data_IF_375379645083
#
_entry.id   IF_375379645083
#
_cell.length_a   1.000
_cell.length_b   1.000
_cell.length_c   1.000
_cell.angle_alpha   90.00
_cell.angle_beta   90.00
_cell.angle_gamma   90.00
#
_symmetry.space_group_name_H-M   'P 1'
#
loop_
_entity.id
_entity.type
_entity.pdbx_description
1 polymer ?
#
# COMPACT_ATOMS: atom_id res chain seq x y z
N UNK A 1 -21.35 -5.62 40.91
CA UNK A 1 -20.47 -6.02 39.72
C UNK A 1 -20.41 -5.14 39.23
N UNK A 2 -19.51 -4.60 38.70
CA UNK A 2 -18.87 -3.69 37.71
C UNK A 2 -19.22 -3.59 36.12
N UNK A 3 -20.12 -2.97 35.83
CA UNK A 3 -20.46 -2.64 34.54
C UNK A 3 -19.06 -2.26 33.56
N UNK A 4 -18.61 -3.01 32.63
CA UNK A 4 -17.85 -3.31 32.28
C UNK A 4 -18.39 -2.43 30.35
N UNK A 5 -18.71 -1.44 30.97
CA UNK A 5 -18.63 -0.64 29.44
C UNK A 5 -17.24 -0.38 28.39
N UNK A 6 -16.73 -1.67 27.59
CA UNK A 6 -15.97 -1.70 27.00
C UNK A 6 -16.28 -0.76 25.86
N UNK A 7 -16.09 0.20 26.04
CA UNK A 7 -16.47 1.16 24.44
C UNK A 7 -14.65 1.24 23.95
N UNK A 8 -13.80 0.10 23.78
CA UNK A 8 -12.89 0.02 23.29
C UNK A 8 -12.28 1.99 22.60
N UNK A 9 -11.85 2.63 22.96
CA UNK A 9 -11.15 3.81 22.38
C UNK A 9 -11.13 3.96 20.81
N UNK A 10 -11.60 4.07 19.64
CA UNK A 10 -11.28 4.17 18.39
C UNK A 10 -9.79 4.77 18.37
N UNK A 11 -9.06 3.68 18.25
CA UNK A 11 -7.97 4.76 17.67
C UNK A 11 -7.55 5.55 16.53
N UNK A 12 -7.63 6.63 17.10
CA UNK A 12 -7.35 7.29 16.00
C UNK A 12 -6.10 7.09 15.22
N UNK A 13 -5.97 7.17 13.70
CA UNK A 13 -4.55 6.83 12.74
C UNK A 13 -3.52 8.18 13.84
N UNK A 14 -2.37 7.71 13.14
CA UNK A 14 -1.28 9.21 13.98
C UNK A 14 -1.46 10.56 12.85
N UNK A 15 -1.10 11.54 12.69
CA UNK A 15 -1.00 12.64 12.22
C UNK A 15 -2.51 12.96 11.72
N UNK A 16 -3.19 13.34 12.26
CA UNK A 16 -4.32 13.95 11.93
C UNK A 16 -4.19 15.43 11.10
N UNK A 17 -2.71 16.29 10.95
CA UNK A 17 -2.28 17.64 10.13
C UNK A 17 -2.74 17.86 9.07
N UNK A 18 -3.30 18.84 8.63
CA UNK A 18 -3.82 18.95 7.46
C UNK A 18 -2.41 19.47 6.23
N UNK A 19 -1.20 19.29 7.32
CA UNK A 19 -0.28 19.94 6.68
C UNK A 19 0.63 18.49 5.88
N UNK A 20 -0.04 17.11 5.78
CA UNK A 20 0.35 16.01 5.38
C UNK A 20 -0.11 16.35 3.84
N UNK A 21 -1.46 17.24 3.24
CA UNK A 21 -1.73 17.52 2.00
C UNK A 21 -0.74 17.75 1.11
N UNK A 22 0.16 19.25 1.22
CA UNK A 22 1.23 20.05 0.94
C UNK A 22 2.18 18.90 0.40
N UNK A 23 2.50 18.16 1.04
CA UNK A 23 3.64 17.20 1.35
C UNK A 23 3.35 16.53 0.55
N UNK A 24 2.13 15.31 0.38
CA UNK A 24 1.81 14.47 -0.12
C UNK A 24 2.09 14.70 -1.69
N UNK A 25 1.35 16.09 -2.37
CA UNK A 25 1.35 16.78 -3.51
C UNK A 25 2.82 16.62 -3.99
N UNK A 26 3.92 17.10 -3.19
CA UNK A 26 5.09 17.35 -3.36
C UNK A 26 5.66 16.15 -3.71
N UNK A 27 5.52 15.12 -2.57
CA UNK A 27 5.94 14.01 -2.87
C UNK A 27 5.55 13.09 -4.34
N UNK A 28 4.35 13.54 -4.62
CA UNK A 28 3.71 13.09 -5.95
C UNK A 28 4.68 13.86 -6.99
N UNK A 29 3.90 14.84 -7.31
CA UNK A 29 4.94 15.53 -7.67
C UNK A 29 6.76 15.19 -8.50
N UNK A 30 6.93 15.11 -7.13
CA UNK A 30 8.62 14.31 -7.15
C UNK A 30 9.14 13.18 -7.73
N UNK A 31 7.97 12.27 -7.17
CA UNK A 31 7.57 10.92 -7.95
C UNK A 31 7.47 11.03 -9.33
N UNK A 32 6.57 11.76 -9.98
CA UNK A 32 5.95 11.71 -11.54
C UNK A 32 7.21 12.69 -11.77
N UNK A 33 8.14 13.61 -11.32
CA UNK A 33 9.12 14.02 -12.30
C UNK A 33 10.29 13.12 -12.31
N UNK A 34 10.38 12.25 -11.29
CA UNK A 34 11.50 10.73 -11.55
C UNK A 34 11.05 10.78 -12.66
N UNK A 35 9.49 10.02 -13.10
CA UNK A 35 9.55 9.38 -14.27
C UNK A 35 9.44 9.54 -15.28
N UNK A 36 9.50 10.73 -15.40
CA UNK A 36 9.51 11.71 -16.57
C UNK A 36 10.82 11.74 -16.95
N UNK A 37 11.41 11.98 -15.95
CA UNK A 37 13.17 12.02 -16.24
C UNK A 37 13.97 10.34 -17.10
N UNK A 38 13.39 9.37 -16.22
CA UNK A 38 13.62 8.39 -16.73
C UNK A 38 12.96 8.05 -17.92
N UNK A 39 11.88 8.30 -18.15
CA UNK A 39 11.30 8.01 -19.53
C UNK A 39 11.84 8.92 -20.17
N UNK A 40 12.60 10.28 -20.60
CA UNK A 40 13.21 10.88 -21.32
C UNK A 40 14.52 10.38 -21.59
N UNK A 41 15.59 9.62 -20.65
CA UNK A 41 16.69 8.62 -20.74
C UNK A 41 16.72 7.57 -21.79
N UNK A 42 15.19 7.21 -22.39
CA UNK A 42 14.77 6.06 -22.94
C UNK A 42 15.16 4.91 -22.36
N UNK A 43 15.39 3.96 -23.41
CA UNK A 43 15.73 2.49 -22.87
C UNK A 43 17.47 1.84 -23.17
N UNK A 44 17.73 3.33 -22.89
CA UNK A 44 19.65 2.96 -23.24
C UNK A 44 19.92 4.44 -21.85
N UNK A 45 20.60 3.92 -20.78
CA UNK A 45 20.82 4.77 -19.76
C UNK A 45 21.64 3.73 -18.59
N UNK A 46 21.60 4.50 -17.23
CA UNK A 46 22.12 3.68 -16.41
C UNK A 46 21.58 2.95 -15.66
N UNK A 47 19.68 3.49 -15.58
CA UNK A 47 18.93 2.61 -15.47
C UNK A 47 18.82 1.09 -15.95
N UNK A 48 18.98 0.95 -17.19
CA UNK A 48 18.83 -0.31 -18.05
C UNK A 48 20.70 -0.69 -17.46
N UNK A 49 21.35 -0.08 -17.71
CA UNK A 49 22.76 -0.97 -17.04
C UNK A 49 22.95 -1.20 -15.88
N UNK A 50 22.09 -0.50 -14.73
CA UNK A 50 22.18 -1.29 -13.21
C UNK A 50 21.28 -2.99 -13.52
N UNK A 51 19.79 -2.51 -14.26
CA UNK A 51 18.90 -3.63 -14.33
C UNK A 51 19.78 -4.97 -15.31
N UNK A 52 20.61 -4.93 -16.46
CA UNK A 52 21.12 -6.00 -17.21
C UNK A 52 22.01 -6.22 -16.21
N UNK A 53 22.80 -6.02 -15.00
CA UNK A 53 24.13 -6.02 -14.26
C UNK A 53 23.21 -7.39 -13.19
N UNK A 54 21.78 -6.85 -12.96
CA UNK A 54 21.21 -7.73 -11.74
C UNK A 54 20.97 -8.79 -12.08
N UNK A 55 20.67 -9.22 -13.98
CA UNK A 55 20.25 -10.72 -14.32
C UNK A 55 21.26 -11.48 -14.42
N UNK A 56 22.56 -11.07 -14.10
CA UNK A 56 24.20 -11.82 -14.60
C UNK A 56 23.94 -13.50 -13.63
N UNK A 57 23.48 -13.00 -12.32
CA UNK A 57 23.82 -13.78 -11.33
C UNK A 57 21.96 -15.10 -11.00
N UNK A 58 21.77 -15.20 -12.20
CA UNK A 58 20.19 -15.91 -11.96
C UNK A 58 20.17 -17.33 -11.26
N UNK A 59 19.22 -17.81 -10.70
CA UNK A 59 19.56 -19.30 -10.02
C UNK A 59 17.94 -19.89 -10.16
N UNK A 60 18.18 -20.94 -10.14
CA UNK A 60 16.20 -21.79 -10.05
C UNK A 60 15.79 -21.53 -8.82
N UNK A 61 16.34 -21.63 -7.95
CA UNK A 61 15.86 -21.02 -6.66
C UNK A 61 15.33 -19.25 -6.42
N UNK A 62 15.75 -18.13 -6.64
CA UNK A 62 15.55 -17.30 -7.14
C UNK A 62 14.59 -17.01 -7.90
N UNK A 63 14.48 -17.69 -9.10
CA UNK A 63 13.32 -17.55 -10.01
C UNK A 63 12.16 -18.25 -10.09
N UNK A 64 12.31 -19.66 -9.31
CA UNK A 64 10.76 -19.72 -8.22
C UNK A 64 10.57 -18.49 -6.90
N UNK A 65 10.82 -17.78 -6.26
CA UNK A 65 10.73 -16.90 -5.49
C UNK A 65 10.22 -16.02 -6.10
N UNK A 66 10.73 -15.41 -7.12
CA UNK A 66 10.51 -14.10 -7.78
C UNK A 66 9.40 -14.21 -8.55
N UNK A 67 8.69 -15.38 -9.27
CA UNK A 67 7.95 -16.19 -9.61
C UNK A 67 6.61 -16.34 -8.91
N UNK A 68 6.88 -16.68 -7.52
CA UNK A 68 5.64 -17.10 -6.89
C UNK A 68 5.22 -15.78 -6.57
N UNK A 69 6.32 -14.47 -5.98
CA UNK A 69 5.90 -13.16 -5.61
C UNK A 69 5.21 -12.72 -6.55
N UNK A 70 5.32 -12.78 -8.18
CA UNK A 70 4.91 -12.40 -9.08
C UNK A 70 3.15 -12.72 -9.09
N UNK A 71 3.14 -13.75 -8.77
CA UNK A 71 1.58 -14.40 -9.24
C UNK A 71 1.11 -13.99 -7.68
N UNK A 72 1.87 -14.03 -6.51
CA UNK A 72 0.79 -13.58 -5.41
C UNK A 72 0.52 -12.10 -5.28
N UNK A 73 1.60 -11.62 -5.78
CA UNK A 73 1.20 -9.80 -5.74
C UNK A 73 0.86 -9.16 -7.38
N UNK A 74 0.18 -10.10 -8.17
CA UNK A 74 -0.73 -9.83 -8.98
C UNK A 74 -1.90 -8.99 -8.93
N UNK A 75 -2.45 -8.14 -9.70
CA UNK A 75 -3.83 -7.15 -9.09
C UNK A 75 -4.48 -8.17 -8.63
N UNK A 76 -5.07 -9.39 -9.05
CA UNK A 76 -6.06 -10.40 -8.60
C UNK A 76 -5.33 -10.39 -6.87
N UNK A 77 -4.48 -10.96 -7.27
CA UNK A 77 -3.96 -11.41 -5.61
C UNK A 77 -3.80 -10.47 -5.01
N UNK A 78 -3.24 -9.07 -5.29
CA UNK A 78 -3.27 -8.10 -4.41
C UNK A 78 -4.80 -7.50 -3.83
N UNK A 79 -6.26 -7.91 -4.74
CA UNK A 79 -7.15 -7.34 -4.50
C UNK A 79 -7.81 -9.01 -3.47
N UNK A 80 -7.20 -10.22 -3.29
CA UNK A 80 -7.40 -10.83 -2.39
C UNK A 80 -6.55 -11.03 -1.32
N UNK A 81 -5.59 -10.73 -1.11
CA UNK A 81 -4.85 -10.35 0.44
C UNK A 81 -5.33 -8.95 0.82
N UNK A 82 -5.55 -7.72 0.01
CA UNK A 82 -6.68 -6.86 0.93
C UNK A 82 -7.67 -7.31 1.41
N UNK A 83 -8.91 -8.03 0.62
CA UNK A 83 -9.98 -8.81 1.03
C UNK A 83 -9.80 -9.76 2.35
N UNK A 84 -8.57 -10.36 2.28
CA UNK A 84 -8.66 -11.54 3.17
C UNK A 84 -8.30 -10.42 4.46
N UNK A 85 -7.12 -9.68 4.30
CA UNK A 85 -6.85 -8.95 5.87
C UNK A 85 -8.04 -8.13 6.31
N UNK A 86 -8.97 -7.45 5.53
CA UNK A 86 -9.95 -6.76 6.09
C UNK A 86 -11.10 -7.98 6.48
N UNK A 87 -11.55 -9.04 5.96
CA UNK A 87 -12.37 -10.02 6.25
C UNK A 87 -11.86 -10.49 7.96
N UNK A 88 -10.44 -10.34 8.33
CA UNK A 88 -10.20 -11.23 9.55
C UNK A 88 -10.07 -9.95 10.64
N UNK A 89 -10.15 -8.45 9.99
CA UNK A 89 -10.23 -7.26 10.98
C UNK A 89 -11.24 -7.40 11.42
N UNK A 90 -12.63 -7.31 10.27
CA UNK A 90 -13.71 -7.70 10.56
C UNK A 90 -14.73 -8.20 11.31
N UNK A 91 -14.30 -9.47 10.79
CA UNK A 91 -15.14 -10.90 11.09
C UNK A 91 -14.67 -11.40 12.41
N UNK A 92 -13.54 -11.92 12.30
CA UNK A 92 -12.76 -12.71 13.34
C UNK A 92 -12.17 -12.06 14.46
N UNK A 93 -11.66 -10.77 14.57
CA UNK A 93 -11.06 -9.88 15.42
C UNK A 93 -12.29 -8.80 15.79
N UNK A 94 -13.32 -8.67 15.07
CA UNK A 94 -14.74 -7.96 15.54
C UNK A 94 -14.29 -6.30 15.69
N UNK A 95 -13.13 -5.96 14.62
CA UNK A 95 -12.51 -4.20 14.79
C UNK A 95 -13.05 -4.00 12.77
N UNK A 96 -14.38 -3.84 12.39
CA UNK A 96 -14.72 -3.04 11.65
C UNK A 96 -14.01 -2.09 10.89
N UNK A 97 -13.99 -0.56 11.82
CA UNK A 97 -13.62 0.48 11.65
C UNK A 97 -12.24 -0.09 10.91
N UNK A 98 -11.18 -0.66 12.04
CA UNK A 98 -10.08 -0.92 11.63
C UNK A 98 -9.54 -1.71 10.40
N UNK A 99 -10.86 -2.73 9.89
CA UNK A 99 -10.78 -2.83 8.65
C UNK A 99 -10.98 -1.84 7.58
N UNK A 100 -11.41 -1.19 7.22
CA UNK A 100 -12.51 0.23 6.78
C UNK A 100 -10.84 0.83 6.23
N UNK A 101 -10.40 1.04 7.60
CA UNK A 101 -9.49 2.16 8.05
C UNK A 101 -7.96 1.40 7.33
N UNK A 102 -7.56 0.35 7.72
CA UNK A 102 -6.65 -0.47 6.67
C UNK A 102 -6.64 -0.54 5.37
N UNK A 103 -8.31 -1.51 4.94
CA UNK A 103 -8.41 -1.68 3.17
C UNK A 103 -8.01 -0.13 2.87
N UNK A 104 -8.69 0.94 3.17
CA UNK A 104 -8.60 2.09 2.44
C UNK A 104 -7.68 2.82 2.38
N UNK A 105 -6.70 2.59 3.38
CA UNK A 105 -5.07 2.56 3.26
C UNK A 105 -4.74 2.36 2.56
N UNK A 106 -4.13 0.92 2.28
CA UNK A 106 -3.91 0.34 1.28
C UNK A 106 -4.24 0.37 -0.05
N UNK A 107 -5.66 0.82 -0.21
CA UNK A 107 -6.23 1.08 -1.56
C UNK A 107 -5.65 1.96 -2.29
N UNK A 108 -5.62 3.47 -1.37
CA UNK A 108 -5.24 4.46 -1.45
C UNK A 108 -3.53 4.45 -1.62
N UNK A 109 -2.69 4.17 -1.23
CA UNK A 109 -1.48 3.67 -1.35
C UNK A 109 -1.00 3.27 -3.07
N UNK A 110 -2.18 2.14 -2.94
CA UNK A 110 -1.70 1.47 -3.85
C UNK A 110 -2.17 1.93 -5.27
N UNK A 111 -3.49 2.12 -5.16
CA UNK A 111 -4.17 3.00 -6.83
C UNK A 111 -3.30 4.25 -6.85
N UNK A 112 -2.37 5.05 -6.30
CA UNK A 112 -1.71 6.15 -6.33
C UNK A 112 -0.86 5.88 -7.50
N UNK A 113 -0.66 4.46 -7.34
CA UNK A 113 0.35 4.05 -8.71
C UNK A 113 0.10 4.14 -10.08
N UNK A 114 -1.41 4.00 -10.07
CA UNK A 114 -2.42 3.83 -11.41
C UNK A 114 -2.12 5.31 -12.27
N UNK A 115 -2.77 6.26 -11.18
CA UNK A 115 -2.04 7.72 -11.46
C UNK A 115 -0.94 8.16 -11.89
N UNK A 116 0.44 7.36 -11.32
CA UNK A 116 1.47 7.80 -12.23
C UNK A 116 2.16 7.14 -13.60
N UNK A 117 1.32 6.13 -13.64
CA UNK A 117 1.39 4.93 -15.11
C UNK A 117 0.74 5.76 -15.86
N UNK A 118 -0.36 6.44 -15.59
CA UNK A 118 -1.29 7.25 -16.77
C UNK A 118 -0.09 8.69 -16.71
N UNK A 119 0.44 9.09 -16.55
CA UNK A 119 0.43 10.30 -16.48
C UNK A 119 2.39 10.24 -16.72
N UNK A 120 2.88 9.47 -16.51
CA UNK A 120 4.56 8.95 -17.18
C UNK A 120 4.26 7.86 -18.23
N UNK A 121 3.77 7.05 -18.27
CA UNK A 121 3.08 6.18 -19.57
C UNK A 121 4.79 5.36 -19.73
N UNK A 122 5.63 5.25 -19.23
CA UNK A 122 7.04 4.31 -19.71
C UNK A 122 7.03 3.24 -19.88
N UNK A 123 7.69 3.04 -21.44
CA UNK A 123 8.05 1.49 -21.76
C UNK A 123 8.75 1.04 -20.73
N UNK A 124 8.25 -0.47 -20.72
CA UNK A 124 9.15 -1.53 -20.16
C UNK A 124 11.11 -1.89 -20.66
N UNK A 125 12.00 -2.52 -19.78
CA UNK A 125 13.27 -2.59 -19.74
C UNK A 125 12.68 -3.88 -21.33
N UNK A 126 13.17 -3.29 -22.58
CA UNK A 126 13.23 -4.25 -23.57
C UNK A 126 13.84 -5.57 -22.78
N UNK A 127 12.62 -6.81 -23.56
CA UNK A 127 12.95 -8.13 -22.91
C UNK A 127 13.82 -8.81 -23.18
N UNK A 128 14.43 -8.87 -24.85
CA UNK A 128 15.52 -9.31 -24.94
C UNK A 128 16.94 -8.65 -24.61
N UNK A 129 16.70 -7.32 -23.64
CA UNK A 129 18.15 -6.93 -23.15
C UNK A 129 18.43 -7.67 -21.65
N UNK A 130 17.27 -8.16 -21.07
CA UNK A 130 17.03 -7.78 -19.62
C UNK A 130 16.67 -9.54 -19.70
N UNK A 131 16.46 -10.19 -20.96
CA UNK A 131 16.36 -11.22 -20.57
C UNK A 131 14.89 -11.50 -19.39
N UNK A 132 14.19 -10.97 -19.83
CA UNK A 132 12.61 -11.21 -19.20
C UNK A 132 12.63 -11.97 -19.33
N UNK A 133 12.15 -12.57 -18.20
CA UNK A 133 11.41 -14.15 -17.12
C UNK A 133 10.08 -14.50 -17.32
N UNK A 134 8.98 -13.51 -17.80
CA UNK A 134 7.96 -13.35 -17.61
C UNK A 134 7.04 -11.72 -19.02
N UNK A 135 6.39 -11.61 -19.47
CA UNK A 135 5.93 -11.04 -20.53
C UNK A 135 5.22 -9.87 -19.49
N UNK A 136 4.87 -8.88 -19.86
CA UNK A 136 3.96 -7.58 -19.39
C UNK A 136 3.59 -6.61 -20.50
N UNK A 137 2.45 -6.78 -20.88
CA UNK A 137 2.46 -6.34 -21.85
C UNK A 137 2.26 -4.45 -21.32
N UNK A 138 2.39 -3.64 -22.05
CA UNK A 138 1.94 -2.36 -22.20
C UNK A 138 3.24 -1.33 -21.95
N UNK A 139 2.48 0.12 -22.01
CA UNK A 139 3.13 1.31 -21.45
C UNK A 139 2.83 1.94 -20.37
N UNK A 140 3.15 0.87 -19.15
CA UNK A 140 3.14 0.90 -18.22
C UNK A 140 4.04 0.44 -16.91
N UNK A 141 5.09 0.80 -17.37
CA UNK A 141 6.45 0.86 -16.58
C UNK A 141 6.55 0.86 -15.14
N UNK A 142 6.04 2.35 -15.23
CA UNK A 142 6.93 3.50 -13.87
C UNK A 142 4.54 3.81 -13.89
N UNK A 143 4.67 3.81 -12.02
CA UNK A 143 5.29 2.94 -11.03
C UNK A 143 5.30 1.39 -11.28
N UNK A 144 6.24 1.08 -10.56
CA UNK A 144 5.37 -0.43 -10.18
C UNK A 144 4.44 -1.01 -9.35
N UNK A 145 3.64 -1.42 -9.86
CA UNK A 145 2.55 -1.84 -9.07
C UNK A 145 2.14 -2.49 -7.99
N UNK A 146 3.37 -3.77 -8.29
CA UNK A 146 3.56 -5.05 -6.93
C UNK A 146 4.54 -4.40 -6.17
N UNK A 147 5.65 -3.54 -6.10
CA UNK A 147 6.05 -2.75 -5.19
C UNK A 147 5.27 -1.49 -4.42
N UNK A 148 4.61 -0.77 -4.64
CA UNK A 148 3.76 -0.05 -4.36
C UNK A 148 2.02 -1.02 -3.52
N UNK A 149 2.11 -1.81 -4.03
CA UNK A 149 0.86 -3.15 -3.04
C UNK A 149 1.70 -3.09 -1.66
N UNK A 150 3.08 -3.35 -1.88
CA UNK A 150 3.81 -4.21 -1.15
C UNK A 150 4.15 -2.72 0.26
N UNK A 151 4.76 -1.84 -0.69
CA UNK A 151 4.84 -0.20 0.38
C UNK A 151 3.25 0.15 1.42
N UNK A 152 2.39 0.02 0.23
CA UNK A 152 1.16 0.05 0.80
C UNK A 152 0.55 -0.52 2.11
N UNK A 153 0.60 -1.86 1.83
CA UNK A 153 0.79 -3.21 3.00
C UNK A 153 1.39 -2.52 4.47
N UNK A 154 2.83 -2.38 4.34
CA UNK A 154 3.52 -1.74 5.20
C UNK A 154 2.88 -1.08 5.67
N UNK A 155 2.52 0.03 5.19
CA UNK A 155 1.88 1.55 5.90
C UNK A 155 0.35 1.15 6.43
N UNK A 156 -0.29 0.03 5.74
CA UNK A 156 -1.28 -0.38 6.71
C UNK A 156 -0.94 -0.76 7.78
N UNK A 157 -0.24 -1.81 7.78
CA UNK A 157 0.71 -2.81 8.81
C UNK A 157 0.82 -1.56 10.19
N UNK A 158 1.92 -0.54 10.00
CA UNK A 158 2.50 0.06 11.04
C UNK A 158 1.38 0.98 11.33
N UNK A 159 0.34 1.29 10.52
CA UNK A 159 -0.21 2.24 11.39
C UNK A 159 -1.57 2.11 11.67
N UNK A 160 -2.26 0.68 11.44
CA UNK A 160 -3.16 0.62 11.73
C UNK A 160 -3.43 -0.64 12.77
N UNK A 161 -2.33 -2.01 12.43
CA UNK A 161 -1.95 -2.91 13.82
C UNK A 161 -0.96 -2.80 14.29
N UNK A 162 -0.01 -1.94 14.67
CA UNK A 162 1.04 -1.97 15.47
C UNK A 162 0.95 -0.36 16.25
N UNK A 163 0.64 -1.24 18.04
CA UNK A 163 -0.17 -0.36 19.04
C UNK A 163 1.03 0.28 19.61
N UNK A 164 2.41 0.08 19.43
CA UNK A 164 3.44 0.88 20.56
C UNK A 164 4.41 1.26 19.27
N UNK A 165 4.89 2.06 19.78
CA UNK A 165 5.95 2.65 19.31
C UNK A 165 7.11 1.06 18.76
N UNK A 166 7.55 0.53 19.35
CA UNK A 166 8.72 -0.71 19.31
C UNK A 166 7.95 -1.55 17.91
N UNK A 167 6.45 -1.63 18.23
CA UNK A 167 5.94 -2.65 17.23
C UNK A 167 5.95 -2.02 15.79
N UNK A 168 5.62 -0.41 15.55
CA UNK A 168 5.76 0.09 14.50
C UNK A 168 7.61 0.11 13.91
N UNK A 169 8.12 0.20 14.61
CA UNK A 169 9.81 -0.33 14.55
C UNK A 169 9.94 -1.20 13.77
N UNK A 170 9.48 -1.84 14.51
CA UNK A 170 9.71 -3.96 13.87
C UNK A 170 8.85 -3.80 12.71
N UNK A 171 7.56 -3.64 12.96
CA UNK A 171 6.90 -3.95 11.85
C UNK A 171 7.30 -2.70 10.69
N UNK A 172 7.52 -1.72 10.72
CA UNK A 172 8.32 -0.55 9.07
C UNK A 172 9.57 -1.53 9.06
N UNK A 173 10.68 -2.07 9.32
CA UNK A 173 11.86 -2.52 9.40
C UNK A 173 11.38 -3.80 8.49
N UNK A 174 10.66 -4.51 9.41
CA UNK A 174 10.56 -6.32 8.82
C UNK A 174 9.83 -6.16 7.56
N UNK A 175 8.63 -4.98 7.67
CA UNK A 175 7.55 -4.60 6.18
C UNK A 175 8.94 -3.92 5.45
N UNK A 176 9.48 -2.98 5.87
CA UNK A 176 10.31 -2.24 4.63
C UNK A 176 11.27 -3.27 3.76
N UNK A 177 12.46 -4.42 4.71
CA UNK A 177 12.64 -5.39 3.96
C UNK A 177 11.97 -6.18 2.98
N UNK A 178 10.53 -6.33 3.55
CA UNK A 178 9.47 -7.69 2.33
C UNK A 178 9.27 -6.66 1.55
N UNK A 179 8.86 -5.19 1.24
CA UNK A 179 9.24 -4.21 0.14
C UNK A 179 10.17 -4.32 -0.36
N UNK A 180 11.51 -4.25 0.13
CA UNK A 180 12.65 -4.47 -0.97
C UNK A 180 12.83 -5.72 -1.69
N UNK A 181 12.06 -7.20 -1.27
CA UNK A 181 12.61 -8.20 -1.57
C UNK A 181 11.08 -8.13 -2.89
N UNK A 182 10.22 -7.77 -2.93
CA UNK A 182 9.23 -7.34 -3.53
C UNK A 182 9.82 -6.48 -4.78
N UNK A 183 10.55 -5.56 -4.66
CA UNK A 183 11.00 -4.47 -5.74
C UNK A 183 12.02 -5.33 -6.16
N UNK A 184 13.41 -5.74 -5.69
CA UNK A 184 13.92 -6.69 -5.82
C UNK A 184 13.46 -8.12 -7.19
N UNK A 185 12.47 -8.65 -6.66
CA UNK A 185 12.00 -9.55 -7.61
C UNK A 185 11.62 -9.07 -9.12
N UNK A 186 10.96 -7.63 -8.57
CA UNK A 186 10.67 -7.03 -10.30
C UNK A 186 11.86 -6.80 -11.03
N UNK A 187 12.97 -6.50 -10.92
CA UNK A 187 14.22 -6.38 -11.53
C UNK A 187 14.69 -7.53 -11.69
N UNK A 188 14.70 -8.79 -10.85
CA UNK A 188 15.25 -9.60 -11.24
C UNK A 188 14.67 -10.79 -12.68
N UNK A 189 13.35 -10.49 -12.26
CA UNK A 189 12.36 -10.82 -13.68
C UNK A 189 12.40 -9.84 -14.40
N UNK A 190 13.36 -9.23 -14.66
CA UNK A 190 13.53 -8.20 -16.02
C UNK A 190 12.49 -7.32 -16.67
N UNK A 191 11.55 -6.65 -15.58
CA UNK A 191 10.38 -6.08 -16.07
C UNK A 191 10.01 -4.62 -15.98
N UNK A 192 11.11 -4.27 -14.72
CA UNK A 192 10.94 -3.01 -14.16
C UNK A 192 12.47 -2.41 -14.15
N UNK A 193 12.58 -1.29 -14.10
CA UNK A 193 13.97 -0.51 -14.29
C UNK A 193 13.93 -0.09 -12.03
N UNK A 194 15.26 0.24 -11.78
CA UNK A 194 15.23 0.61 -10.65
C UNK A 194 14.77 1.90 -9.91
N UNK A 195 14.33 2.99 -11.12
CA UNK A 195 13.82 3.95 -10.67
C UNK A 195 12.08 3.58 -10.78
N UNK A 196 11.87 2.85 -11.80
CA UNK A 196 10.38 2.15 -11.45
C UNK A 196 9.82 1.98 -9.97
N UNK A 197 10.80 1.11 -9.16
CA UNK A 197 10.45 0.50 -7.81
C UNK A 197 10.84 1.32 -6.51
N UNK A 198 11.58 2.70 -7.27
CA UNK A 198 11.45 3.75 -5.87
C UNK A 198 10.82 4.49 -6.34
N UNK A 199 10.22 4.98 -7.49
CA UNK A 199 9.24 5.57 -7.90
C UNK A 199 7.72 5.34 -6.63
N UNK A 200 7.50 3.76 -6.67
CA UNK A 200 6.75 3.18 -6.41
C UNK A 200 6.39 3.43 -4.73
N UNK A 201 7.59 3.15 -3.66
CA UNK A 201 7.49 3.64 -2.34
C UNK A 201 7.13 4.91 -2.40
N UNK A 202 7.88 6.05 -2.86
CA UNK A 202 7.62 7.50 -3.07
C UNK A 202 6.08 7.99 -3.13
N UNK A 203 5.39 6.97 -4.29
CA UNK A 203 4.06 7.40 -4.83
C UNK A 203 2.84 6.53 -4.15
N UNK A 204 3.16 5.25 -3.37
CA UNK A 204 2.46 4.87 -2.81
C UNK A 204 2.69 5.85 -1.24
N UNK A 205 3.74 6.10 -0.35
CA UNK A 205 3.61 6.94 0.08
C UNK A 205 2.93 8.23 0.46
N UNK A 206 2.94 8.98 -0.52
CA UNK A 206 2.51 10.31 -1.28
C UNK A 206 0.56 9.97 -0.98
N UNK A 207 0.28 8.46 -1.07
CA UNK A 207 -1.10 8.19 -1.53
C UNK A 207 -1.23 8.46 -0.04
N UNK A 208 -0.84 7.61 0.75
CA UNK A 208 -1.21 7.29 2.45
C UNK A 208 -1.09 8.72 3.21
N UNK A 209 -0.06 9.57 2.80
CA UNK A 209 -0.40 10.90 3.50
C UNK A 209 -1.05 11.43 2.73
N UNK A 210 -1.84 11.52 1.80
CA UNK A 210 -3.06 12.29 1.79
C UNK A 210 -3.81 11.43 1.52
N UNK A 211 -4.57 10.15 1.76
CA UNK A 211 -5.69 9.33 2.83
C UNK A 211 -6.08 10.33 4.07
N UNK A 212 -4.31 10.25 4.41
CA UNK A 212 -4.94 9.83 6.65
C UNK A 212 -5.30 11.24 6.92
N UNK A 213 -5.07 12.80 6.28
CA UNK A 213 -5.73 13.60 7.05
C UNK A 213 -7.46 13.26 6.36
N UNK A 214 -7.56 12.96 5.22
CA UNK A 214 -8.88 12.81 4.97
C UNK A 214 -9.74 11.94 5.77
N UNK A 215 -9.68 10.84 6.14
CA UNK A 215 -9.76 9.55 7.03
C UNK A 215 -9.88 10.15 8.22
N UNK A 216 -9.16 10.93 8.99
CA UNK A 216 -8.90 11.25 10.44
C UNK A 216 -9.83 12.55 10.76
N UNK A 217 -10.20 13.29 9.89
CA UNK A 217 -10.71 14.57 9.82
C UNK A 217 -12.22 14.30 9.29
N UNK A 218 -12.54 13.51 8.36
CA UNK A 218 -13.53 13.52 7.26
C UNK A 218 -14.57 11.99 7.99
N UNK A 219 -13.81 11.20 7.53
CA UNK A 219 -14.33 10.59 7.37
C UNK A 219 -14.65 9.09 8.81
N UNK A 220 -13.65 8.91 9.86
CA UNK A 220 -13.59 8.45 11.17
C UNK A 220 -14.92 9.40 11.96
N UNK A 221 -14.87 10.59 11.86
CA UNK A 221 -15.53 11.33 13.03
C UNK A 221 -17.29 11.13 12.41
N UNK A 222 -17.68 10.67 11.16
CA UNK A 222 -18.88 10.47 11.15
C UNK A 222 -19.41 8.88 11.25
N UNK A 223 -18.02 7.73 11.05
CA UNK A 223 -18.48 6.83 11.17
C UNK A 223 -18.77 6.54 13.13
N UNK A 224 -18.17 7.46 13.55
CA UNK A 224 -18.05 7.21 15.22
C UNK A 224 -19.72 7.75 15.76
N UNK A 225 -19.85 8.57 14.78
CA UNK A 225 -21.32 9.41 15.74
C UNK A 225 -22.37 8.40 14.89
N UNK A 226 -22.18 7.96 13.47
CA UNK A 226 -23.10 6.73 12.83
C UNK A 226 -23.50 5.79 14.34
N UNK A 227 -22.60 4.48 14.47
CA UNK A 227 -22.08 4.00 15.58
C UNK A 227 -22.99 4.47 16.73
N UNK A 228 -22.56 5.88 17.58
CA UNK A 228 -22.94 6.26 18.60
C UNK A 228 -24.84 6.10 18.12
N UNK A 229 -25.39 6.56 17.53
CA UNK A 229 -26.38 6.60 17.14
C UNK A 229 -27.10 5.60 17.31
N UNK A 230 -26.75 4.71 16.53
CA UNK A 230 -27.58 3.20 16.43
C UNK A 230 -27.56 2.50 17.78
N UNK A 231 -26.43 2.66 18.55
CA UNK A 231 -26.34 2.04 20.06
C UNK A 231 -27.56 2.71 21.13
N UNK A 232 -27.93 3.91 20.91
CA UNK A 232 -28.68 4.89 21.50
C UNK A 232 -30.40 4.42 21.25
N UNK A 233 -30.38 4.00 20.21
CA UNK A 233 -31.99 3.49 19.81
C UNK A 233 -32.06 2.10 20.31
N UNK A 234 -31.54 1.36 20.42
CA UNK A 234 -31.97 0.38 21.00
C UNK A 234 -32.00 -0.07 22.55
N UNK A 235 -31.00 0.88 23.17
CA UNK A 235 -31.29 0.90 24.52
C UNK A 235 -32.70 1.50 25.40
N UNK A 236 -33.30 2.18 24.38
CA UNK A 236 -34.84 3.35 24.60
C UNK A 236 -36.15 2.35 24.56
N UNK A 237 -36.07 0.41 23.70
CA UNK A 237 -37.24 -0.01 24.07
C UNK A 237 -37.04 -0.94 24.21
N UNK A 238 -36.85 -1.44 25.81
CA UNK A 238 -36.63 -2.04 26.97
C UNK A 238 -38.09 -1.69 27.33
N UNK A 239 -39.23 -2.17 27.69
CA UNK A 239 -40.40 -1.63 28.56
C UNK A 239 -40.14 -1.89 29.79
N UNK A 240 -40.46 -1.10 30.89
CA UNK A 240 -40.17 -0.67 31.92
C UNK A 240 -40.98 -1.94 32.71
N UNK A 241 -40.30 -2.71 33.51
CA UNK A 241 -40.77 -3.91 34.21
C UNK A 241 -41.52 -3.60 35.28
N UNK A 242 -42.90 -2.52 35.70
CA UNK A 242 -43.44 -2.58 36.23
C UNK A 242 -45.00 -2.62 35.88
N UNK A 243 -45.53 -3.30 35.80
CA UNK A 243 -47.58 -3.67 36.63
C UNK A 243 -47.25 -4.75 36.96
#
# INVERSE_FOLDING_TARGET
>A
MKHLTSGSPTRRLPWRSWWLLPVSVILLALTVSLGLLAKSAGSSGPDLDLDVSLIKDRSPALTALATIINTVFSPAGNLVILAFVCLLLAVVLRRPLAALAFGSTVAAGWLSSEIGKIIVARQRPPGAMTQALIVESGHDSFPSGHTAFAAALVWGAVLILAHTRIQRAVTGVIGGVFAVVVALSRLYLGVHYPSDVAGSLLISTAGVLFWLPLWNNLIEPRLDRITRVGGKSVHSSAPDPEE
#
